data_IF_417023540023
#
_entry.id   IF_417023540023
#
_cell.length_a   1.000
_cell.length_b   1.000
_cell.length_c   1.000
_cell.angle_alpha   90.00
_cell.angle_beta   90.00
_cell.angle_gamma   90.00
#
_symmetry.space_group_name_H-M   'P 1'
#
loop_
_entity.id
_entity.type
_entity.pdbx_description
1 polymer ?
#
# COMPACT_ATOMS: atom_id res chain seq x y z
N UNK A 1 -15.23 17.93 14.22
CA UNK A 1 -15.24 17.96 15.51
C UNK A 1 -14.13 19.24 15.36
N UNK A 2 -14.71 19.99 16.38
CA UNK A 2 -14.20 21.45 16.67
C UNK A 2 -13.00 21.02 17.42
N UNK A 3 -12.62 20.11 18.40
CA UNK A 3 -11.48 19.90 19.28
C UNK A 3 -11.33 18.61 19.56
N UNK A 4 -10.20 18.37 20.66
CA UNK A 4 -10.13 17.20 21.35
C UNK A 4 -10.93 16.54 21.87
N UNK A 5 -11.42 17.91 23.17
CA UNK A 5 -12.40 17.48 24.21
C UNK A 5 -14.20 17.01 23.40
N UNK A 6 -14.14 17.25 22.15
CA UNK A 6 -15.49 16.85 21.97
C UNK A 6 -15.27 15.46 21.12
N UNK A 7 -13.93 15.23 20.48
CA UNK A 7 -13.95 13.85 20.16
C UNK A 7 -13.65 12.77 21.29
N UNK A 8 -13.01 13.04 22.18
CA UNK A 8 -13.06 12.25 23.82
C UNK A 8 -14.50 12.19 24.51
N UNK A 9 -15.56 13.01 24.10
CA UNK A 9 -17.12 13.47 24.71
C UNK A 9 -17.44 12.12 23.84
N UNK A 10 -17.57 11.76 22.55
CA UNK A 10 -17.86 10.86 21.79
C UNK A 10 -17.33 10.11 21.74
N UNK A 11 -16.18 9.50 22.81
CA UNK A 11 -16.05 8.05 22.84
C UNK A 11 -14.87 8.40 22.44
N UNK A 12 -13.69 8.90 21.39
CA UNK A 12 -12.61 8.47 20.94
C UNK A 12 -11.60 8.13 21.85
N UNK A 13 -10.68 7.51 21.93
CA UNK A 13 -9.62 6.82 22.53
C UNK A 13 -8.05 6.93 21.77
N UNK A 14 -8.10 7.16 20.47
CA UNK A 14 -6.65 7.36 19.92
C UNK A 14 -6.61 8.78 19.33
N UNK A 15 -5.50 9.56 18.98
CA UNK A 15 -5.12 10.35 18.07
C UNK A 15 -4.83 9.56 16.90
N UNK A 16 -5.25 10.11 15.69
CA UNK A 16 -4.40 9.00 14.48
C UNK A 16 -3.39 10.04 13.66
N UNK A 17 -2.57 10.29 13.69
CA UNK A 17 -1.31 11.39 12.74
C UNK A 17 -1.71 10.82 11.44
N UNK A 18 -2.54 11.11 10.69
CA UNK A 18 -2.92 10.05 9.39
C UNK A 18 -2.91 10.93 8.32
N UNK A 19 -2.35 12.63 8.35
CA UNK A 19 -1.94 13.15 6.88
C UNK A 19 -0.36 13.35 7.19
N UNK A 20 -0.13 13.16 5.97
CA UNK A 20 1.56 12.94 5.60
C UNK A 20 1.52 14.21 4.70
N UNK A 21 2.50 15.16 5.51
CA UNK A 21 2.52 16.43 4.82
C UNK A 21 4.23 16.42 3.75
N UNK A 22 3.97 17.48 2.75
CA UNK A 22 5.14 16.95 2.06
C UNK A 22 6.71 16.68 3.06
N UNK A 23 7.46 15.67 2.91
CA UNK A 23 8.66 14.99 3.38
C UNK A 23 8.42 14.40 4.79
N UNK A 24 7.09 14.08 4.96
CA UNK A 24 6.41 13.34 5.88
C UNK A 24 6.86 13.49 7.03
N UNK A 25 6.97 15.06 7.34
CA UNK A 25 7.68 14.99 8.68
C UNK A 25 5.87 15.46 9.48
N UNK A 26 6.54 15.73 10.85
CA UNK A 26 5.53 16.45 11.56
C UNK A 26 5.67 17.66 11.82
N UNK A 27 5.06 19.06 11.46
CA UNK A 27 4.68 19.98 11.61
C UNK A 27 5.10 20.66 13.11
N UNK A 28 5.81 21.60 13.40
CA UNK A 28 5.56 22.68 14.84
C UNK A 28 4.55 22.74 14.83
N UNK A 29 3.65 23.29 14.22
CA UNK A 29 2.48 23.52 14.98
C UNK A 29 1.43 22.83 15.22
N UNK A 30 1.73 21.55 15.36
CA UNK A 30 1.34 19.73 15.58
C UNK A 30 1.76 19.36 17.30
N UNK A 31 2.41 20.45 17.29
CA UNK A 31 3.25 19.94 19.11
C UNK A 31 1.82 20.07 20.00
N UNK A 32 1.34 21.27 20.11
CA UNK A 32 0.05 21.79 20.74
C UNK A 32 -0.95 20.40 20.82
N UNK A 33 -1.41 20.16 19.98
CA UNK A 33 -2.12 19.06 19.92
C UNK A 33 -1.87 17.86 20.04
N UNK A 34 -0.64 17.17 20.02
CA UNK A 34 -0.22 16.01 20.26
C UNK A 34 -0.04 16.08 22.15
N UNK A 35 0.39 16.95 22.89
CA UNK A 35 0.68 17.57 23.80
C UNK A 35 -0.99 17.30 24.59
N UNK A 36 -1.74 18.06 24.26
CA UNK A 36 -2.94 18.32 24.55
C UNK A 36 -3.88 16.52 24.46
N UNK A 37 -3.18 15.96 23.75
CA UNK A 37 -3.49 14.42 23.43
C UNK A 37 -3.23 13.53 24.11
N UNK A 38 -1.96 13.64 24.60
CA UNK A 38 -1.18 13.05 25.53
C UNK A 38 -1.77 13.41 27.27
N UNK A 39 -2.48 14.58 27.40
CA UNK A 39 -2.59 14.73 28.77
C UNK A 39 -4.37 14.56 28.81
N UNK A 40 -4.74 14.52 28.16
CA UNK A 40 -6.22 13.92 27.86
C UNK A 40 -6.32 12.28 28.09
N UNK A 41 -4.98 11.76 27.66
CA UNK A 41 -5.06 9.97 27.98
C UNK A 41 -5.45 9.70 26.57
N UNK A 42 -5.07 10.62 25.55
CA UNK A 42 -5.59 9.41 24.21
C UNK A 42 -4.03 8.93 24.13
N UNK A 43 -4.22 7.76 23.33
CA UNK A 43 -3.41 6.82 22.57
C UNK A 43 -3.03 7.67 21.54
N UNK A 44 -1.39 7.31 20.81
CA UNK A 44 -1.41 7.89 19.37
C UNK A 44 -1.22 7.38 18.49
N UNK A 45 -1.47 7.09 17.07
CA UNK A 45 -0.69 6.33 16.21
C UNK A 45 0.39 7.24 15.39
N UNK A 46 1.31 7.51 14.72
CA UNK A 46 1.89 7.94 14.37
C UNK A 46 2.34 7.48 12.87
N UNK A 47 2.16 7.93 11.74
CA UNK A 47 2.43 7.16 10.63
C UNK A 47 3.68 7.95 9.81
N UNK A 48 4.58 9.35 10.38
CA UNK A 48 5.44 10.28 9.87
C UNK A 48 6.52 9.76 10.27
N UNK A 49 7.52 10.74 9.77
CA UNK A 49 9.42 10.42 10.25
C UNK A 49 9.87 10.29 11.25
N UNK A 50 9.36 11.13 11.78
CA UNK A 50 9.64 11.64 13.28
C UNK A 50 9.15 10.77 14.51
N UNK A 51 9.90 10.44 15.13
CA UNK A 51 9.17 9.24 16.21
C UNK A 51 8.92 9.96 17.06
N UNK A 52 7.45 9.48 17.64
CA UNK A 52 7.32 10.74 19.10
C UNK A 52 7.50 10.13 19.94
N UNK A 53 7.67 8.35 19.86
CA UNK A 53 8.08 8.23 21.37
C UNK A 53 9.40 8.70 21.83
N UNK A 54 9.81 9.22 21.60
CA UNK A 54 11.93 10.01 21.57
C UNK A 54 11.40 11.14 22.27
N UNK A 55 10.48 11.93 21.50
CA UNK A 55 9.92 13.20 21.87
C UNK A 55 8.81 13.18 23.52
N UNK A 56 7.77 12.18 23.00
CA UNK A 56 6.98 12.58 24.00
C UNK A 56 6.39 11.31 24.76
N UNK A 57 7.23 10.49 25.06
CA UNK A 57 7.03 9.00 25.36
C UNK A 57 6.93 9.28 27.17
N UNK A 58 7.65 10.11 27.43
CA UNK A 58 7.65 10.80 28.63
C UNK A 58 6.58 11.05 29.45
N UNK A 59 6.02 11.65 28.78
CA UNK A 59 4.62 12.33 28.59
C UNK A 59 3.31 11.22 28.85
N UNK A 60 3.89 9.91 28.63
CA UNK A 60 2.80 8.97 29.02
C UNK A 60 2.63 8.60 30.57
N UNK A 61 1.66 9.44 31.19
CA UNK A 61 0.97 9.45 32.51
C UNK A 61 0.49 8.22 32.86
N UNK A 62 -0.40 7.08 31.68
CA UNK A 62 -0.57 5.93 32.48
C UNK A 62 -0.19 4.78 31.01
N UNK A 63 0.59 4.36 31.30
CA UNK A 63 1.42 3.21 30.66
C UNK A 63 0.36 1.79 30.50
N UNK A 64 -0.13 1.51 31.01
CA UNK A 64 -0.57 0.41 30.95
C UNK A 64 -2.49 0.72 29.79
N UNK A 65 -2.79 1.49 29.88
CA UNK A 65 -4.31 2.47 28.91
C UNK A 65 -3.55 3.07 27.78
N UNK A 66 -2.66 3.89 27.55
CA UNK A 66 -2.13 4.77 27.24
C UNK A 66 -0.97 4.16 26.53
N UNK A 67 -0.43 4.60 24.59
CA UNK A 67 0.79 4.21 24.67
C UNK A 67 1.01 5.50 23.06
N UNK A 68 2.26 5.42 22.46
CA UNK A 68 2.21 5.63 21.46
C UNK A 68 3.00 4.57 20.44
N UNK A 69 2.18 4.59 19.11
CA UNK A 69 2.61 3.74 18.26
C UNK A 69 3.16 4.43 16.97
N UNK A 70 4.55 4.45 16.82
CA UNK A 70 5.34 5.14 15.98
C UNK A 70 5.40 3.87 14.75
N UNK A 71 4.52 3.67 13.82
CA UNK A 71 4.60 2.79 12.48
C UNK A 71 5.51 2.66 12.08
N UNK A 72 6.23 3.83 11.51
CA UNK A 72 7.63 3.32 11.15
C UNK A 72 8.87 3.30 11.62
N UNK A 73 8.65 2.48 12.80
CA UNK A 73 10.02 1.41 13.53
C UNK A 73 9.98 0.40 12.94
N UNK A 74 10.56 -0.65 12.38
CA UNK A 74 10.82 -1.41 11.91
C UNK A 74 10.99 -2.64 12.96
N UNK A 75 9.85 -3.25 12.99
CA UNK A 75 9.65 -4.42 14.33
C UNK A 75 10.75 -5.91 14.22
N UNK A 76 11.74 -5.48 13.11
CA UNK A 76 12.77 -6.83 12.99
C UNK A 76 13.87 -6.48 12.21
N UNK A 77 14.75 -7.08 12.52
CA UNK A 77 16.43 -6.97 11.44
C UNK A 77 16.03 -7.60 10.45
N UNK A 78 15.46 -7.70 8.99
CA UNK A 78 15.56 -8.41 7.93
C UNK A 78 17.35 -9.08 7.71
N UNK A 79 16.76 -10.23 6.74
CA UNK A 79 18.16 -10.66 6.43
C UNK A 79 18.23 -10.50 5.05
N UNK A 80 19.09 -10.75 3.83
CA UNK A 80 19.19 -10.50 2.85
C UNK A 80 18.05 -11.35 1.94
N UNK A 81 17.29 -11.37 1.04
CA UNK A 81 17.00 -11.87 0.18
C UNK A 81 17.28 -12.91 -0.49
N UNK A 82 16.27 -13.85 -0.55
CA UNK A 82 16.97 -15.00 -0.66
C UNK A 82 16.17 -16.16 -2.01
N UNK A 83 15.04 -15.27 -2.46
CA UNK A 83 13.76 -15.68 -3.45
C UNK A 83 13.15 -17.03 -3.15
N UNK A 84 13.26 -17.63 -1.72
CA UNK A 84 12.48 -18.20 -1.47
C UNK A 84 10.83 -18.17 -1.35
N UNK A 85 10.30 -17.19 -1.47
CA UNK A 85 8.82 -16.39 -1.82
C UNK A 85 8.31 -17.17 -3.11
N UNK A 86 9.13 -17.29 -4.13
CA UNK A 86 9.11 -18.08 -5.29
C UNK A 86 8.79 -19.02 -5.14
N UNK A 87 9.23 -20.21 -4.33
CA UNK A 87 8.99 -21.75 -4.05
C UNK A 87 7.42 -21.57 -3.71
N UNK A 88 7.07 -20.70 -2.96
CA UNK A 88 5.45 -20.63 -2.32
C UNK A 88 4.21 -20.78 -3.54
N UNK A 89 3.20 -21.70 -2.91
CA UNK A 89 2.35 -22.02 -4.21
C UNK A 89 0.88 -21.48 -4.14
N UNK A 90 1.25 -20.49 -3.69
CA UNK A 90 -0.13 -19.41 -3.20
C UNK A 90 0.28 -18.23 -3.92
N UNK A 91 -0.77 -17.79 -4.43
CA UNK A 91 -1.09 -16.26 -5.35
C UNK A 91 -0.89 -15.53 -4.71
N UNK A 92 0.49 -14.75 -5.20
CA UNK A 92 0.84 -13.74 -4.32
C UNK A 92 0.69 -12.51 -5.60
N UNK A 93 -0.36 -11.82 -5.25
CA UNK A 93 -0.91 -10.43 -5.71
C UNK A 93 -0.22 -9.17 -5.71
N UNK A 94 0.73 -8.60 -6.11
CA UNK A 94 1.57 -7.33 -6.17
C UNK A 94 0.73 -6.08 -6.72
N UNK A 95 0.40 -5.03 -6.44
CA UNK A 95 -0.08 -3.99 -6.80
C UNK A 95 1.07 -3.11 -7.46
N UNK A 96 1.16 -2.48 -8.38
CA UNK A 96 2.32 -1.86 -9.76
C UNK A 96 1.21 -0.46 -9.93
N UNK A 97 1.92 0.36 -9.65
CA UNK A 97 1.03 1.67 -10.01
C UNK A 97 1.93 2.51 -11.37
N UNK A 98 1.21 3.57 -12.17
CA UNK A 98 2.19 4.18 -13.03
C UNK A 98 2.35 5.53 -12.06
N UNK A 99 2.07 5.79 -11.23
CA UNK A 99 2.63 7.04 -10.18
C UNK A 99 2.19 6.53 -8.90
N UNK A 100 3.38 7.48 -8.23
CA UNK A 100 2.57 7.66 -6.25
C UNK A 100 1.01 8.39 -6.44
N UNK A 101 0.82 7.46 -5.16
CA UNK A 101 -1.18 8.18 -4.94
C UNK A 101 -1.95 8.07 -6.10
N UNK A 102 -2.25 6.94 -6.48
CA UNK A 102 -2.62 6.48 -7.75
C UNK A 102 -3.59 5.30 -7.17
N UNK A 103 -3.83 5.17 -5.91
CA UNK A 103 -4.86 4.29 -4.80
C UNK A 103 -4.45 2.74 -4.78
N UNK A 104 -3.23 2.29 -5.03
CA UNK A 104 -2.56 0.60 -4.39
C UNK A 104 -2.87 0.80 -3.72
N UNK A 105 -2.91 1.41 -2.32
CA UNK A 105 -3.40 0.75 -0.86
C UNK A 105 -4.61 0.67 -1.23
N UNK A 106 -5.55 1.85 -1.75
CA UNK A 106 -7.19 1.32 -1.87
C UNK A 106 -7.47 0.21 -1.79
N UNK A 107 -7.12 0.12 -3.33
CA UNK A 107 -7.28 -1.49 -4.19
C UNK A 107 -6.97 -2.63 -3.63
N UNK A 108 -5.54 -2.58 -3.35
CA UNK A 108 -5.34 -3.71 -2.07
C UNK A 108 -6.17 -4.08 -0.92
N UNK A 109 -6.74 -3.40 -0.26
CA UNK A 109 -7.48 -3.55 0.71
C UNK A 109 -8.92 -3.65 0.60
N UNK A 110 -9.36 -2.92 -0.84
CA UNK A 110 -10.56 -3.36 -1.02
C UNK A 110 -10.59 -4.76 -1.57
N UNK A 111 -10.18 -5.29 -2.09
CA UNK A 111 -9.60 -6.80 -2.41
C UNK A 111 -9.02 -7.59 -1.45
N UNK A 112 -8.78 -7.50 -0.33
CA UNK A 112 -8.89 -7.98 1.10
C UNK A 112 -9.74 -7.95 1.96
N UNK A 113 -10.47 -6.88 1.54
CA UNK A 113 -12.00 -6.89 2.52
C UNK A 113 -12.87 -7.61 1.46
N UNK A 114 -13.03 -8.03 -0.10
CA UNK A 114 -14.10 -8.76 -0.90
C UNK A 114 -13.37 -10.17 -0.02
N UNK A 115 -11.78 -10.26 -0.08
CA UNK A 115 -11.94 -11.98 0.31
C UNK A 115 -12.04 -12.28 1.45
N UNK A 116 -12.19 -11.15 2.66
CA UNK A 116 -12.54 -11.87 4.18
C UNK A 116 -14.39 -11.80 3.92
N UNK A 117 -14.50 -11.33 3.48
CA UNK A 117 -16.27 -11.43 3.35
C UNK A 117 -16.56 -12.21 2.89
N UNK A 118 -15.94 -13.15 1.85
CA UNK A 118 -16.12 -14.32 0.97
C UNK A 118 -15.13 -15.65 1.91
N UNK A 119 -14.82 -15.28 3.00
CA UNK A 119 -14.70 -16.55 3.97
C UNK A 119 -13.48 -17.00 3.13
N UNK A 120 -12.39 -16.44 2.60
CA UNK A 120 -11.31 -17.05 1.73
C UNK A 120 -9.97 -16.81 2.64
N UNK A 121 -9.27 -17.90 2.41
CA UNK A 121 -7.93 -17.75 3.34
C UNK A 121 -6.37 -16.93 2.75
N UNK A 122 -7.06 -15.37 3.16
CA UNK A 122 -6.46 -14.15 2.72
C UNK A 122 -5.34 -14.16 3.41
N UNK A 123 -4.32 -13.37 3.01
CA UNK A 123 -2.96 -13.33 3.64
C UNK A 123 -2.87 -11.13 3.05
N UNK A 124 -2.52 -9.86 3.92
CA UNK A 124 -1.86 -9.24 3.24
C UNK A 124 -1.15 -8.37 4.23
N UNK A 125 -0.02 -8.11 3.07
CA UNK A 125 1.65 -7.69 3.23
C UNK A 125 1.28 -6.27 3.22
N UNK A 126 0.84 -5.35 4.76
CA UNK A 126 0.88 -4.20 4.24
C UNK A 126 2.37 -3.74 4.02
N UNK A 127 2.94 -2.51 3.64
CA UNK A 127 4.02 -1.93 3.16
C UNK A 127 4.06 -0.57 3.40
N UNK A 128 3.00 0.14 3.96
CA UNK A 128 3.43 1.65 3.82
C UNK A 128 2.16 1.52 5.27
N UNK A 129 3.09 3.29 6.03
CA UNK A 129 1.99 3.18 7.05
C UNK A 129 0.53 3.31 7.53
N UNK A 130 -0.10 3.42 6.00
CA UNK A 130 -1.54 3.38 6.42
C UNK A 130 -1.94 2.03 6.57
N UNK A 131 -1.75 1.24 5.65
CA UNK A 131 -1.68 -0.19 4.93
C UNK A 131 -1.34 -0.98 6.66
N UNK A 132 -0.22 -0.76 7.79
CA UNK A 132 -0.19 -0.84 8.83
C UNK A 132 -0.99 -0.28 9.82
N UNK A 133 -1.02 0.31 9.83
CA UNK A 133 -2.89 1.15 10.88
C UNK A 133 -3.38 0.66 10.46
N UNK A 134 -4.08 -0.03 9.44
CA UNK A 134 -5.56 -0.93 9.53
C UNK A 134 -5.33 -2.23 9.89
N UNK A 135 -4.43 -2.67 9.27
CA UNK A 135 -3.89 -4.39 9.27
C UNK A 135 -3.24 -4.10 10.53
N UNK A 136 -2.83 -3.51 11.39
CA UNK A 136 -2.17 -3.79 13.01
C UNK A 136 -0.99 -4.56 12.44
N UNK A 137 -0.55 -4.84 11.43
CA UNK A 137 0.80 -5.26 11.24
C UNK A 137 1.50 -5.16 9.38
N UNK A 138 3.04 -5.11 9.64
CA UNK A 138 3.23 -4.72 8.40
C UNK A 138 5.03 -4.68 8.65
N UNK A 139 5.60 -3.61 7.51
CA UNK A 139 6.93 -3.05 7.20
C UNK A 139 6.88 -1.90 6.77
N UNK A 140 7.32 -0.94 7.60
CA UNK A 140 7.62 0.65 6.80
C UNK A 140 8.66 0.59 5.93
N UNK A 141 8.41 0.10 4.77
CA UNK A 141 9.21 -0.35 3.74
C UNK A 141 10.38 1.23 3.51
N UNK A 142 10.20 1.71 3.22
CA UNK A 142 11.10 3.26 3.32
C UNK A 142 11.86 3.29 4.75
N UNK A 143 11.39 2.60 6.06
CA UNK A 143 12.61 2.58 6.78
C UNK A 143 13.75 1.61 6.96
N UNK A 144 13.70 0.42 6.35
CA UNK A 144 15.10 -0.35 5.82
C UNK A 144 15.88 0.20 4.88
N UNK A 145 17.01 -0.23 4.79
CA UNK A 145 18.52 -0.06 4.18
C UNK A 145 17.96 -0.87 2.62
N UNK A 146 18.81 0.21 2.29
CA UNK A 146 18.10 -0.42 0.45
C UNK A 146 18.47 -2.08 0.37
N UNK A 147 19.44 -2.89 0.63
CA UNK A 147 20.12 -4.25 0.57
C UNK A 147 19.36 -5.05 1.64
N UNK A 148 18.08 -4.29 2.63
CA UNK A 148 17.70 -5.11 3.31
C UNK A 148 15.79 -5.49 3.23
N UNK A 149 15.55 -4.10 2.04
CA UNK A 149 14.14 -3.74 1.64
C UNK A 149 13.36 -5.16 1.14
N UNK A 150 14.40 -5.90 0.15
CA UNK A 150 13.84 -7.06 -0.62
C UNK A 150 13.48 -8.02 0.34
N UNK A 151 14.75 -8.52 1.45
CA UNK A 151 14.20 -9.49 2.83
C UNK A 151 13.61 -9.13 3.79
N UNK A 152 12.89 -7.69 3.98
CA UNK A 152 11.48 -7.70 4.84
C UNK A 152 10.28 -7.99 4.22
N UNK A 153 10.39 -7.87 2.84
CA UNK A 153 9.32 -8.01 1.92
C UNK A 153 8.72 -9.49 2.16
N UNK A 154 9.92 -10.30 1.56
CA UNK A 154 10.28 -11.88 1.37
C UNK A 154 9.91 -12.13 2.79
N UNK A 155 10.38 -11.97 4.15
CA UNK A 155 9.97 -12.56 5.19
C UNK A 155 8.51 -12.09 5.46
N UNK A 156 7.70 -11.17 5.39
CA UNK A 156 6.50 -10.75 5.49
C UNK A 156 5.42 -11.89 4.31
N UNK A 157 6.04 -12.26 3.04
CA UNK A 157 5.38 -12.75 2.30
C UNK A 157 5.55 -14.81 2.75
N UNK A 158 6.44 -14.84 3.50
CA UNK A 158 6.98 -16.56 4.27
C UNK A 158 6.04 -16.41 5.30
N UNK A 159 5.91 -15.48 5.91
CA UNK A 159 4.95 -15.77 7.30
C UNK A 159 3.75 -15.61 6.79
N UNK A 160 2.88 -15.71 5.30
CA UNK A 160 1.70 -15.82 5.01
C UNK A 160 1.71 -17.67 4.02
N UNK A 161 2.81 -17.99 4.48
CA UNK A 161 2.87 -19.31 3.75
C UNK A 161 1.34 -20.43 3.80
N UNK A 162 0.99 -20.12 4.90
CA UNK A 162 -0.28 -21.18 5.21
C UNK A 162 -1.59 -19.98 4.36
N UNK A 163 -1.44 -19.19 3.75
CA UNK A 163 -2.65 -18.31 2.89
C UNK A 163 -3.18 -18.82 1.32
N UNK A 164 -3.83 -18.94 0.89
CA UNK A 164 -3.95 -19.37 -0.30
C UNK A 164 -3.77 -18.26 -1.23
N UNK A 165 -4.16 -16.58 -0.84
CA UNK A 165 -4.21 -15.68 -1.66
C UNK A 165 -3.21 -14.66 -0.68
N UNK A 166 -1.94 -14.22 -1.48
CA UNK A 166 -0.98 -13.13 -0.23
C UNK A 166 -1.36 -11.63 -0.91
N UNK A 167 -1.48 -10.63 -0.46
CA UNK A 167 -2.01 -9.49 -1.28
C UNK A 167 -0.53 -8.48 -0.83
N UNK A 168 -0.06 -8.31 -1.54
CA UNK A 168 1.34 -7.23 -1.35
C UNK A 168 0.53 -5.47 -1.88
N UNK A 169 0.93 -4.80 -0.99
CA UNK A 169 0.46 -3.36 -0.39
C UNK A 169 1.42 -3.15 -1.77
N UNK A 170 0.98 -2.06 -2.61
CA UNK A 170 2.60 -1.51 -3.88
C UNK A 170 2.87 -0.48 -3.02
N UNK A 171 4.29 0.24 -3.36
CA UNK A 171 4.94 1.97 -2.65
C UNK A 171 5.43 2.16 -4.22
N UNK A 172 5.45 3.46 -4.22
CA UNK A 172 6.27 3.84 -4.72
C UNK A 172 5.57 3.95 -6.59
N UNK A 173 6.42 3.88 -7.34
CA UNK A 173 6.20 3.18 -8.77
C UNK A 173 7.68 3.27 -9.81
N UNK A 174 7.85 2.71 -10.79
CA UNK A 174 8.79 2.63 -11.94
C UNK A 174 9.30 4.16 -12.45
N UNK A 175 8.58 5.05 -12.91
CA UNK A 175 8.36 5.75 -13.18
C UNK A 175 8.98 6.98 -12.26
N UNK A 176 8.31 6.97 -11.32
CA UNK A 176 8.69 8.09 -10.09
C UNK A 176 10.25 8.03 -9.92
N UNK A 177 10.67 9.55 -9.99
CA UNK A 177 11.81 9.35 -9.83
C UNK A 177 12.74 9.56 -8.15
N UNK A 178 11.66 9.39 -7.38
CA UNK A 178 11.35 9.71 -5.94
C UNK A 178 11.48 8.60 -5.52
N UNK A 179 11.28 7.42 -6.06
CA UNK A 179 10.55 5.92 -5.82
C UNK A 179 11.66 4.74 -6.28
N UNK A 180 11.89 4.24 -5.04
CA UNK A 180 13.07 2.78 -4.93
C UNK A 180 12.41 1.78 -4.27
N UNK A 181 11.12 1.90 -4.21
CA UNK A 181 10.63 0.91 -3.66
C UNK A 181 9.51 -0.72 -4.16
N UNK A 182 9.45 0.15 -5.69
CA UNK A 182 9.02 -1.26 -6.60
C UNK A 182 9.60 -2.33 -6.44
N UNK A 183 11.28 -2.11 -7.06
CA UNK A 183 11.85 -3.61 -7.53
C UNK A 183 12.61 -3.92 -5.78
N UNK A 184 12.57 -3.70 -4.70
CA UNK A 184 11.97 -4.52 -3.41
C UNK A 184 10.88 -5.05 -3.39
N UNK A 185 9.91 -4.74 -3.54
CA UNK A 185 8.49 -5.30 -3.36
C UNK A 185 8.50 -6.86 -4.76
N UNK A 186 9.12 -6.46 -5.70
CA UNK A 186 9.09 -7.20 -6.58
C UNK A 186 10.13 -8.56 -6.30
N UNK A 187 11.37 -7.93 -5.67
CA UNK A 187 12.09 -9.12 -5.75
C UNK A 187 11.53 -9.55 -4.15
N UNK A 188 11.21 -9.18 -3.23
CA UNK A 188 10.95 -9.92 -2.07
C UNK A 188 9.71 -10.58 -1.93
N UNK A 189 8.24 -10.49 -2.61
CA UNK A 189 7.50 -11.21 -2.76
C UNK A 189 7.34 -12.20 -4.08
N UNK A 190 8.34 -11.85 -4.88
CA UNK A 190 8.23 -12.94 -5.93
C UNK A 190 6.62 -13.20 -6.62
N UNK A 191 6.21 -12.32 -7.13
CA UNK A 191 4.89 -12.33 -7.32
C UNK A 191 4.33 -13.40 -8.35
N UNK A 192 3.06 -13.56 -8.61
CA UNK A 192 2.46 -14.68 -9.53
C UNK A 192 1.66 -13.75 -10.36
N UNK A 193 0.95 -12.65 -9.61
CA UNK A 193 0.16 -11.71 -10.24
C UNK A 193 0.48 -10.31 -10.29
N UNK A 194 -0.01 -9.36 -11.09
CA UNK A 194 0.39 -7.74 -10.51
C UNK A 194 -1.27 -7.12 -10.99
N UNK A 195 -1.77 -6.23 -10.47
CA UNK A 195 -3.04 -5.51 -10.34
C UNK A 195 -2.15 -4.18 -10.59
N UNK A 196 -2.30 -3.41 -12.39
CA UNK A 196 -1.97 -2.05 -12.21
C UNK A 196 -2.93 -1.38 -12.06
N UNK A 197 -2.49 -0.35 -11.09
CA UNK A 197 -3.20 0.68 -10.40
C UNK A 197 -3.11 1.99 -11.36
N UNK A 198 -3.86 2.74 -11.51
CA UNK A 198 -3.89 4.03 -12.38
C UNK A 198 -4.58 5.02 -11.89
N UNK A 199 -4.37 6.39 -12.50
CA UNK A 199 -5.39 7.74 -12.18
C UNK A 199 -6.15 7.98 -13.71
N UNK A 200 -7.44 7.90 -13.53
CA UNK A 200 -7.88 7.86 -14.94
C UNK A 200 -7.34 9.54 -15.32
N UNK A 201 -7.44 9.29 -16.99
CA UNK A 201 -7.30 10.91 -17.61
C UNK A 201 -5.67 11.36 -17.45
N UNK A 202 -4.86 11.00 -16.26
CA UNK A 202 -3.36 11.44 -16.05
C UNK A 202 -2.61 11.13 -17.44
N UNK A 203 -1.99 11.46 -18.41
CA UNK A 203 -1.17 11.24 -18.80
C UNK A 203 0.65 11.83 -18.59
N UNK A 204 0.80 12.59 -17.21
CA UNK A 204 2.10 12.60 -16.54
C UNK A 204 1.74 12.45 -15.25
N UNK A 205 2.89 12.30 -14.33
CA UNK A 205 2.78 12.10 -13.24
C UNK A 205 2.15 12.97 -12.31
N UNK A 206 1.65 12.94 -11.05
CA UNK A 206 1.53 14.51 -10.08
C UNK A 206 2.35 15.06 -9.55
N UNK A 207 3.35 14.72 -9.78
CA UNK A 207 4.79 15.95 -9.41
C UNK A 207 6.17 14.84 -9.64
N UNK A 208 7.16 15.15 -10.14
CA UNK A 208 6.75 16.10 -11.07
C UNK A 208 6.62 15.97 -12.55
N UNK A 209 5.34 17.13 -13.11
CA UNK A 209 4.23 17.19 -13.90
C UNK A 209 4.84 17.38 -15.16
N UNK A 210 5.89 17.61 -15.27
CA UNK A 210 6.87 17.09 -16.40
C UNK A 210 7.01 15.53 -17.04
N UNK A 211 7.29 14.80 -16.20
CA UNK A 211 7.45 12.98 -16.58
C UNK A 211 6.45 12.28 -17.03
N UNK A 212 5.99 12.22 -17.94
CA UNK A 212 5.00 11.57 -19.00
C UNK A 212 4.95 9.86 -18.92
N UNK A 213 3.80 9.91 -18.36
CA UNK A 213 3.31 8.57 -18.60
C UNK A 213 3.31 7.14 -19.96
N UNK A 214 4.11 6.66 -20.30
CA UNK A 214 4.49 5.84 -21.72
C UNK A 214 3.20 5.23 -22.06
N UNK A 215 3.10 4.89 -23.22
CA UNK A 215 1.96 3.71 -23.60
C UNK A 215 1.82 2.29 -22.61
N UNK A 216 0.59 2.37 -22.24
CA UNK A 216 0.51 1.47 -20.90
C UNK A 216 0.80 0.42 -21.60
N UNK A 217 0.32 -0.54 -22.52
CA UNK A 217 1.61 -1.94 -23.05
C UNK A 217 2.74 -1.77 -22.47
N UNK A 218 3.44 -0.82 -23.21
CA UNK A 218 4.96 -0.71 -22.66
C UNK A 218 5.69 -1.43 -21.24
N UNK A 219 4.53 -0.61 -20.62
CA UNK A 219 4.47 -0.13 -19.55
C UNK A 219 4.23 -1.50 -18.29
N UNK A 220 3.43 -1.81 -19.09
CA UNK A 220 2.95 -3.27 -18.46
C UNK A 220 4.20 -4.43 -18.82
N UNK A 221 4.68 -4.28 -19.95
CA UNK A 221 5.55 -4.95 -20.51
C UNK A 221 6.94 -5.11 -19.65
N UNK A 222 7.58 -3.91 -19.77
CA UNK A 222 8.48 -3.55 -18.47
C UNK A 222 7.80 -4.05 -16.74
N UNK A 223 7.13 -4.13 -16.66
CA UNK A 223 6.63 -4.55 -15.20
C UNK A 223 6.92 -5.93 -14.94
N UNK A 224 6.45 -6.81 -15.97
CA UNK A 224 6.47 -8.04 -16.04
C UNK A 224 7.78 -8.55 -16.44
N UNK A 225 8.82 -8.06 -17.19
CA UNK A 225 9.95 -8.24 -17.18
C UNK A 225 10.62 -8.22 -15.93
N UNK A 226 10.67 -7.10 -15.27
CA UNK A 226 11.69 -7.12 -14.24
C UNK A 226 11.02 -8.11 -13.10
N UNK A 227 9.52 -7.88 -12.92
CA UNK A 227 9.14 -9.31 -11.97
C UNK A 227 10.50 -10.46 -12.49
N UNK A 228 9.89 -11.01 -13.60
CA UNK A 228 10.62 -12.14 -14.15
C UNK A 228 12.08 -12.35 -14.21
N UNK A 229 12.57 -11.59 -14.82
CA UNK A 229 13.96 -10.95 -15.32
C UNK A 229 14.43 -12.10 -16.21
N UNK A 230 13.19 -12.39 -17.18
CA UNK A 230 13.35 -12.91 -17.87
C UNK A 230 13.42 -14.48 -17.97
N UNK A 231 12.72 -15.37 -16.58
CA UNK A 231 13.00 -16.62 -16.55
C UNK A 231 13.50 -16.68 -15.22
N UNK A 232 14.10 -15.43 -14.62
CA UNK A 232 15.24 -16.36 -13.42
C UNK A 232 14.20 -16.17 -12.12
N UNK A 233 13.41 -15.35 -12.14
CA UNK A 233 12.20 -15.52 -11.45
C UNK A 233 10.86 -15.91 -11.85
N UNK A 234 9.93 -16.43 -11.17
CA UNK A 234 8.11 -16.66 -11.51
C UNK A 234 7.77 -15.46 -12.58
N UNK A 235 7.16 -16.14 -13.57
CA UNK A 235 6.36 -15.23 -14.49
C UNK A 235 5.11 -14.37 -14.16
N UNK A 236 5.35 -13.33 -13.73
CA UNK A 236 4.21 -12.64 -12.73
C UNK A 236 3.25 -11.88 -14.43
N UNK A 237 2.01 -11.87 -14.20
CA UNK A 237 1.33 -11.28 -15.36
C UNK A 237 0.51 -9.95 -14.84
N UNK A 238 0.08 -8.90 -15.74
CA UNK A 238 -0.93 -8.29 -15.26
C UNK A 238 -2.00 -8.59 -15.68
N UNK A 239 -2.67 -8.95 -15.02
CA UNK A 239 -4.36 -9.91 -14.50
C UNK A 239 -5.18 -8.86 -14.44
N UNK A 240 -5.15 -7.84 -14.35
CA UNK A 240 -5.96 -6.40 -13.45
C UNK A 240 -5.53 -5.13 -13.84
N UNK A 241 -6.45 -4.71 -14.08
CA UNK A 241 -6.14 -3.07 -13.71
C UNK A 241 -7.62 -2.16 -12.66
N UNK A 242 -6.98 -1.39 -12.05
CA UNK A 242 -7.47 -0.64 -10.98
C UNK A 242 -7.71 0.72 -11.12
N UNK A 243 -8.48 1.65 -12.05
CA UNK A 243 -8.32 2.87 -12.57
C UNK A 243 -9.41 3.50 -11.30
N UNK A 244 -8.03 5.19 -11.01
CA UNK A 244 -9.19 5.58 -9.67
C UNK A 244 -10.12 6.91 -10.76
N UNK A 245 -11.22 7.05 -10.84
CA UNK A 245 -11.84 7.34 -11.92
C UNK A 245 -12.67 8.75 -11.05
N UNK A 246 -12.07 9.09 -10.04
CA UNK A 246 -13.04 10.12 -8.46
C UNK A 246 -12.95 11.38 -9.18
N UNK A 247 -12.28 12.23 -9.85
CA UNK A 247 -12.57 12.90 -10.93
C UNK A 247 -13.78 13.12 -11.72
N UNK A 248 -14.33 11.44 -12.47
CA UNK A 248 -15.20 11.48 -13.43
C UNK A 248 -16.61 11.71 -12.57
N UNK A 249 -17.73 11.65 -13.73
CA UNK A 249 -18.72 11.16 -12.93
C UNK A 249 -18.99 9.71 -13.65
N UNK A 250 -20.26 9.02 -13.45
CA UNK A 250 -20.48 7.54 -13.28
C UNK A 250 -20.56 7.22 -14.12
N UNK A 251 -21.16 8.27 -15.26
CA UNK A 251 -21.12 7.66 -16.68
C UNK A 251 -19.91 7.88 -17.48
N UNK A 252 -19.13 9.06 -17.25
CA UNK A 252 -17.52 8.86 -17.75
C UNK A 252 -16.97 7.91 -17.03
N UNK A 253 -17.16 7.16 -16.09
CA UNK A 253 -16.47 6.64 -15.11
C UNK A 253 -16.79 4.65 -15.66
N UNK A 254 -18.06 4.91 -16.28
CA UNK A 254 -18.30 3.31 -17.04
C UNK A 254 -17.60 3.24 -18.52
N UNK A 255 -17.54 4.61 -19.49
CA UNK A 255 -17.14 4.39 -20.57
C UNK A 255 -15.61 4.82 -20.38
N UNK A 256 -15.25 5.04 -19.75
CA UNK A 256 -13.66 5.09 -19.73
C UNK A 256 -13.19 3.79 -19.43
N UNK A 257 -13.71 2.79 -18.27
CA UNK A 257 -13.54 1.85 -18.01
C UNK A 257 -13.47 0.42 -19.14
N UNK A 258 -14.50 0.68 -20.11
CA UNK A 258 -14.98 -0.15 -20.66
C UNK A 258 -14.42 0.09 -22.19
N UNK A 259 -14.17 1.35 -22.11
CA UNK A 259 -13.30 1.72 -23.78
C UNK A 259 -11.66 1.54 -23.25
N UNK A 260 -10.58 1.22 -21.86
CA UNK A 260 -9.55 0.97 -21.86
C UNK A 260 -9.52 -0.77 -21.65
N UNK A 261 -10.66 -1.36 -21.21
CA UNK A 261 -10.34 -2.50 -21.14
C UNK A 261 -10.43 -3.12 -22.76
N UNK A 262 -11.05 -2.60 -23.50
CA UNK A 262 -11.61 -2.61 -25.50
C UNK A 262 -10.23 -2.96 -25.43
N UNK A 263 -9.44 -1.52 -25.74
CA UNK A 263 -8.38 -1.41 -25.67
C UNK A 263 -7.18 -2.08 -25.67
N UNK A 264 -6.93 -2.63 -24.17
CA UNK A 264 -5.61 -3.35 -23.32
C UNK A 264 -6.52 -5.31 -22.93
N UNK A 265 -7.20 -5.59 -23.76
CA UNK A 265 -7.68 -6.89 -23.40
C UNK A 265 -7.35 -7.06 -21.52
N UNK A 266 -7.37 -6.51 -20.70
CA UNK A 266 -7.26 -6.69 -19.85
C UNK A 266 -8.55 -6.15 -18.64
N UNK A 267 -8.92 -6.77 -17.60
CA UNK A 267 -9.75 -6.42 -16.68
C UNK A 267 -9.58 -5.06 -16.28
N UNK A 268 -10.31 -4.11 -16.25
CA UNK A 268 -10.39 -3.47 -15.93
C UNK A 268 -11.86 -3.13 -14.77
N UNK A 269 -11.62 -2.00 -13.54
CA UNK A 269 -12.32 -1.36 -12.42
C UNK A 269 -12.08 -0.36 -11.87
N UNK A 270 -12.94 0.29 -11.06
CA UNK A 270 -12.62 0.96 -10.58
C UNK A 270 -13.28 0.19 -9.04
N UNK A 271 -12.31 0.41 -8.38
CA UNK A 271 -12.70 -0.86 -7.22
C UNK A 271 -13.71 -0.09 -5.81
N UNK A 272 -13.47 1.20 -5.83
CA UNK A 272 -14.54 2.06 -5.21
C UNK A 272 -16.16 2.16 -6.45
N UNK A 273 -15.88 2.32 -6.91
CA UNK A 273 -17.36 2.66 -7.74
C UNK A 273 -18.03 1.14 -8.21
N UNK A 274 -17.77 0.42 -8.92
CA UNK A 274 -17.71 -0.50 -9.25
C UNK A 274 -17.12 -2.10 -8.17
N UNK A 275 -16.25 -1.89 -7.67
CA UNK A 275 -16.24 -3.23 -6.55
C UNK A 275 -15.21 -4.16 -7.44
N UNK A 276 -14.74 -5.31 -6.84
CA UNK A 276 -13.77 -6.10 -7.06
C UNK A 276 -14.32 -7.12 -7.98
N UNK A 277 -15.23 -7.42 -8.54
CA UNK A 277 -15.68 -8.56 -9.15
C UNK A 277 -14.86 -9.14 -10.39
N UNK A 278 -14.70 -7.95 -11.30
CA UNK A 278 -13.97 -8.15 -12.22
C UNK A 278 -12.49 -8.65 -11.66
N UNK A 279 -11.75 -8.16 -11.13
CA UNK A 279 -10.63 -8.27 -10.49
C UNK A 279 -10.53 -9.88 -10.22
N UNK A 280 -11.13 -10.39 -9.05
CA UNK A 280 -11.43 -11.22 -8.64
C UNK A 280 -11.66 -12.86 -9.81
N UNK A 281 -12.34 -12.22 -10.63
CA UNK A 281 -12.64 -13.29 -11.25
C UNK A 281 -11.05 -13.61 -12.52
N UNK A 282 -11.04 -12.25 -13.31
CA UNK A 282 -9.36 -12.51 -13.26
C UNK A 282 -8.36 -13.59 -12.39
N UNK A 283 -7.74 -13.24 -11.63
CA UNK A 283 -7.44 -14.35 -10.22
C UNK A 283 -7.74 -15.25 -10.39
N UNK A 284 -8.97 -15.58 -10.38
CA UNK A 284 -9.31 -17.02 -9.67
C UNK A 284 -8.92 -18.11 -11.12
N UNK A 285 -8.92 -16.86 -12.61
CA UNK A 285 -8.44 -17.77 -13.63
C UNK A 285 -7.53 -17.78 -13.72
N UNK A 286 -6.26 -17.24 -13.49
CA UNK A 286 -5.10 -17.08 -13.70
C UNK A 286 -4.41 -18.07 -12.84
#
# INVERSE_FOLDING_TARGET
LASLTEAIERGAEVLVLGIAPSGGRIPDSWNPVIEEALQKRLSIVNGLHDLLSDKWGDHIQYPQQQWIWDVRIPQFTPKIATAKAALLKNKRILFIGTDMAVGKMTAGLELYSYYLKNAKNVGFVATGQIGITVTGKGIPLDAFKVDHACGAVEKMVLDQEDKDVVIIEGQGSLLHPGSTATLPLMRGSCPTHLILCLRAEKQTLRSPEDIRIPDLKQFIQLNESLCSVFGTYPQAKVIGIAANTSTFTEEESISYVSAFEENLQIPVTDPIRFGMDKLVKAIDKH
#
